data_IF_198738083824
#
_entry.id   IF_198738083824
#
_cell.length_a   1.000
_cell.length_b   1.000
_cell.length_c   1.000
_cell.angle_alpha   90.00
_cell.angle_beta   90.00
_cell.angle_gamma   90.00
#
_symmetry.space_group_name_H-M   'P 1'
#
loop_
_entity.id
_entity.type
_entity.pdbx_description
1 polymer ?
#
# COMPACT_ATOMS: atom_id res chain seq x y z
N UNK A 1 -52.17 -45.22 29.89
CA UNK A 1 -51.13 -44.55 29.18
C UNK A 1 -50.82 -44.86 27.97
N UNK A 2 -51.20 -44.08 26.47
CA UNK A 2 -50.73 -44.51 25.31
C UNK A 2 -49.52 -43.49 25.11
N UNK A 3 -48.44 -43.97 25.29
CA UNK A 3 -47.54 -43.22 24.58
C UNK A 3 -47.43 -42.64 22.85
N UNK A 4 -47.46 -41.57 23.16
CA UNK A 4 -47.45 -41.27 21.40
C UNK A 4 -46.27 -40.75 20.75
N UNK A 5 -45.89 -41.55 19.87
CA UNK A 5 -44.56 -41.66 18.92
C UNK A 5 -43.85 -40.02 18.77
N UNK A 6 -43.11 -39.10 18.62
CA UNK A 6 -42.08 -38.20 18.04
C UNK A 6 -41.77 -38.79 16.72
N UNK A 7 -41.61 -38.34 15.77
CA UNK A 7 -41.11 -38.13 14.77
C UNK A 7 -40.12 -37.30 14.75
N UNK A 8 -39.11 -37.76 14.76
CA UNK A 8 -37.92 -37.33 15.19
C UNK A 8 -36.82 -37.82 14.36
N UNK A 9 -36.41 -37.25 13.45
CA UNK A 9 -34.78 -37.18 12.64
C UNK A 9 -34.65 -37.70 11.45
N UNK A 10 -35.05 -38.79 11.07
CA UNK A 10 -34.68 -39.62 10.11
C UNK A 10 -35.59 -38.79 8.17
N UNK A 11 -36.67 -38.38 9.14
CA UNK A 11 -38.03 -38.53 7.84
C UNK A 11 -37.59 -37.00 7.30
N UNK A 12 -36.91 -36.15 8.08
CA UNK A 12 -36.69 -34.68 7.75
C UNK A 12 -35.22 -34.41 6.78
N UNK A 13 -34.59 -35.30 6.86
CA UNK A 13 -33.10 -35.33 6.00
C UNK A 13 -33.73 -34.94 4.64
N UNK A 14 -34.43 -35.69 3.98
CA UNK A 14 -34.65 -35.89 2.33
C UNK A 14 -35.56 -34.42 2.02
N UNK A 15 -35.94 -33.59 3.08
CA UNK A 15 -36.77 -32.45 2.96
C UNK A 15 -35.82 -31.51 3.37
N UNK A 16 -34.88 -30.97 4.17
CA UNK A 16 -33.81 -30.54 4.44
C UNK A 16 -32.81 -30.62 3.10
N UNK A 17 -32.14 -31.51 2.80
CA UNK A 17 -31.32 -31.44 1.28
C UNK A 17 -32.05 -31.16 0.11
N UNK A 18 -33.03 -30.95 0.12
CA UNK A 18 -34.37 -30.49 -0.95
C UNK A 18 -33.89 -29.31 -0.65
N UNK A 19 -34.49 -28.82 0.35
CA UNK A 19 -34.09 -27.04 0.00
C UNK A 19 -32.54 -26.58 0.28
N UNK A 20 -31.82 -27.16 0.63
CA UNK A 20 -30.41 -27.00 0.21
C UNK A 20 -30.21 -27.17 -0.83
N UNK A 21 -30.51 -27.93 -1.83
CA UNK A 21 -30.48 -27.93 -2.84
C UNK A 21 -30.91 -27.15 -3.90
N UNK A 22 -32.40 -26.49 -3.55
CA UNK A 22 -32.86 -25.06 -4.12
C UNK A 22 -32.39 -24.29 -3.95
N UNK A 23 -31.77 -23.68 -2.36
CA UNK A 23 -30.87 -22.71 -2.04
C UNK A 23 -29.43 -22.77 -3.05
N UNK A 24 -28.95 -23.48 -3.30
CA UNK A 24 -27.38 -23.97 -3.85
C UNK A 24 -27.92 -23.19 -5.20
N UNK A 25 -29.12 -24.02 -5.97
CA UNK A 25 -29.70 -23.53 -7.51
C UNK A 25 -29.54 -21.85 -7.47
N UNK A 26 -30.41 -21.53 -6.24
CA UNK A 26 -30.57 -19.73 -6.58
C UNK A 26 -29.29 -19.16 -6.01
N UNK A 27 -28.25 -19.60 -5.70
CA UNK A 27 -27.34 -19.04 -5.60
C UNK A 27 -26.48 -19.16 -6.83
N UNK A 28 -26.53 -20.07 -8.41
CA UNK A 28 -25.94 -20.07 -9.04
C UNK A 28 -25.99 -19.06 -10.35
N UNK A 29 -26.97 -18.38 -10.10
CA UNK A 29 -27.01 -17.06 -11.13
C UNK A 29 -26.12 -15.83 -10.55
N UNK A 30 -26.42 -15.80 -9.13
CA UNK A 30 -25.37 -14.49 -8.61
C UNK A 30 -24.21 -14.17 -8.68
N UNK A 31 -23.58 -15.78 -8.91
CA UNK A 31 -22.41 -16.54 -8.97
C UNK A 31 -22.14 -16.71 -10.45
N UNK A 32 -22.54 -16.74 -11.26
CA UNK A 32 -22.01 -16.46 -12.78
C UNK A 32 -21.80 -15.39 -13.31
N UNK A 33 -22.85 -14.34 -12.61
CA UNK A 33 -22.62 -12.86 -12.76
C UNK A 33 -21.53 -11.96 -11.97
N UNK A 34 -21.44 -12.50 -11.06
CA UNK A 34 -20.34 -12.61 -10.58
C UNK A 34 -18.54 -13.00 -10.69
N UNK A 35 -19.24 -14.43 -11.50
CA UNK A 35 -17.84 -14.67 -12.45
C UNK A 35 -17.25 -14.00 -13.61
N UNK A 36 -18.60 -13.35 -14.55
CA UNK A 36 -18.77 -12.82 -15.69
C UNK A 36 -17.44 -11.12 -15.57
N UNK A 37 -18.47 -10.59 -14.46
CA UNK A 37 -18.11 -9.21 -14.03
C UNK A 37 -16.35 -9.40 -13.59
N UNK A 38 -15.78 -10.43 -12.75
CA UNK A 38 -14.58 -10.68 -12.42
C UNK A 38 -13.78 -10.61 -13.93
N UNK A 39 -14.30 -11.56 -14.70
CA UNK A 39 -13.98 -12.06 -16.05
C UNK A 39 -13.77 -10.45 -16.83
N UNK A 40 -14.49 -10.20 -16.95
CA UNK A 40 -14.75 -8.82 -17.38
C UNK A 40 -13.39 -7.01 -17.06
N UNK A 41 -13.53 -7.13 -15.57
CA UNK A 41 -12.60 -6.20 -14.68
C UNK A 41 -11.01 -6.88 -15.07
N UNK A 42 -10.80 -8.63 -15.03
CA UNK A 42 -9.33 -8.50 -15.43
C UNK A 42 -9.09 -8.41 -16.87
N UNK A 43 -9.78 -8.56 -17.62
CA UNK A 43 -9.80 -8.75 -19.15
C UNK A 43 -9.60 -6.73 -19.79
N UNK A 44 -9.91 -5.72 -19.03
CA UNK A 44 -9.87 -4.56 -18.87
C UNK A 44 -8.29 -4.14 -18.77
N UNK A 45 -8.32 -4.70 -17.07
CA UNK A 45 -7.03 -4.54 -17.08
C UNK A 45 -5.51 -5.07 -17.49
N UNK A 46 -5.88 -6.16 -17.85
CA UNK A 46 -5.00 -6.84 -18.62
C UNK A 46 -4.63 -6.27 -20.31
N UNK A 47 -5.63 -5.45 -20.61
CA UNK A 47 -6.01 -4.61 -22.29
C UNK A 47 -4.57 -3.40 -21.55
N UNK A 48 -5.84 -3.23 -20.55
CA UNK A 48 -4.31 -1.61 -20.02
C UNK A 48 -2.86 -2.21 -19.83
N UNK A 49 -2.49 -2.93 -19.12
CA UNK A 49 -1.24 -3.75 -18.61
C UNK A 49 -0.38 -3.89 -20.48
N UNK A 50 -1.23 -4.20 -21.24
CA UNK A 50 -0.44 -4.70 -22.48
C UNK A 50 -0.34 -3.25 -23.21
N UNK A 51 -1.02 -2.21 -23.16
CA UNK A 51 -0.98 -0.67 -24.00
C UNK A 51 -0.13 -0.04 -23.34
N UNK A 52 0.35 -0.02 -21.60
CA UNK A 52 1.35 0.51 -21.20
C UNK A 52 2.68 -0.30 -21.68
N UNK A 53 2.52 -1.24 -21.32
CA UNK A 53 4.28 -2.26 -21.73
C UNK A 53 4.20 -2.17 -23.04
N UNK A 54 3.37 -2.20 -23.85
CA UNK A 54 3.62 -1.80 -25.58
C UNK A 54 4.38 -0.75 -25.64
N UNK A 55 3.87 0.69 -24.68
CA UNK A 55 4.16 1.87 -25.34
C UNK A 55 5.32 2.33 -24.51
N UNK A 56 5.65 1.48 -23.15
CA UNK A 56 6.81 1.45 -22.32
C UNK A 56 7.91 1.04 -23.60
N UNK A 57 7.86 -0.29 -23.94
CA UNK A 57 8.45 -1.40 -25.16
C UNK A 57 9.43 -0.18 -26.03
N UNK A 58 7.74 0.93 -26.69
CA UNK A 58 8.27 1.80 -27.72
C UNK A 58 9.28 2.96 -27.52
N UNK A 59 9.27 3.43 -26.30
CA UNK A 59 9.17 4.48 -25.22
C UNK A 59 11.01 4.09 -24.66
N UNK A 60 10.35 3.45 -24.33
CA UNK A 60 12.13 2.58 -23.64
C UNK A 60 11.79 2.77 -21.99
N UNK A 61 10.88 3.74 -21.10
CA UNK A 61 10.73 4.58 -19.73
C UNK A 61 9.43 4.27 -20.26
N UNK A 62 9.13 2.85 -18.71
CA UNK A 62 7.70 3.09 -17.39
C UNK A 62 8.55 4.43 -16.68
N UNK A 63 7.36 4.95 -16.26
CA UNK A 63 7.98 5.82 -14.69
C UNK A 63 7.12 4.86 -13.58
N UNK A 64 7.80 5.07 -12.54
CA UNK A 64 7.14 4.15 -11.35
C UNK A 64 5.59 4.92 -11.51
N UNK A 65 5.72 6.45 -11.38
CA UNK A 65 4.54 7.01 -11.41
C UNK A 65 3.14 6.67 -12.26
N UNK A 66 3.31 6.35 -13.40
CA UNK A 66 2.96 5.85 -14.71
C UNK A 66 2.21 4.28 -14.41
N UNK A 67 2.74 3.61 -13.57
CA UNK A 67 2.49 2.31 -12.71
C UNK A 67 1.49 2.61 -12.21
N UNK A 68 1.94 3.28 -11.30
CA UNK A 68 1.01 3.93 -9.90
C UNK A 68 -0.37 4.29 -10.28
N UNK A 69 -0.43 5.24 -11.32
CA UNK A 69 -1.68 5.67 -11.79
C UNK A 69 -2.29 4.43 -12.32
N UNK A 70 -1.93 3.39 -13.25
CA UNK A 70 -2.51 2.60 -14.13
C UNK A 70 -2.89 1.91 -12.71
N UNK A 71 -2.81 1.25 -11.39
CA UNK A 71 -2.92 0.73 -10.30
C UNK A 71 -4.05 1.50 -9.70
N UNK A 72 -3.69 2.99 -9.43
CA UNK A 72 -5.17 3.39 -8.84
C UNK A 72 -6.09 3.81 -9.67
N UNK A 73 -5.97 3.36 -11.24
CA UNK A 73 -7.20 3.54 -12.13
C UNK A 73 -8.27 2.20 -12.19
N UNK A 74 -7.30 1.24 -12.02
CA UNK A 74 -7.73 -0.34 -11.76
C UNK A 74 -8.67 -0.44 -10.63
N UNK A 75 -7.94 0.33 -9.36
CA UNK A 75 -8.75 -0.16 -8.23
C UNK A 75 -10.10 1.04 -8.01
N UNK A 76 -10.17 2.43 -9.00
CA UNK A 76 -11.11 3.21 -8.91
C UNK A 76 -12.07 2.20 -10.07
N UNK A 77 -11.50 1.95 -11.19
CA UNK A 77 -12.43 1.06 -12.15
C UNK A 77 -13.33 -0.39 -10.93
N UNK A 78 -12.39 -0.86 -10.21
CA UNK A 78 -13.26 -1.95 -9.52
C UNK A 78 -14.16 -1.01 -8.64
N UNK A 79 -13.98 0.06 -8.14
CA UNK A 79 -14.69 0.68 -6.73
C UNK A 79 -15.77 1.35 -7.24
N UNK A 80 -15.75 1.33 -8.68
CA UNK A 80 -16.52 2.24 -9.96
C UNK A 80 -17.93 1.53 -9.57
N UNK A 81 -17.74 0.10 -10.18
CA UNK A 81 -18.80 -1.18 -10.46
C UNK A 81 -19.22 -1.00 -9.21
N UNK A 82 -20.49 0.09 -8.50
CA UNK A 82 -21.77 0.49 -7.59
C UNK A 82 -22.65 -0.91 -7.92
N UNK A 83 -22.54 -1.87 -7.15
CA UNK A 83 -23.48 -2.97 -6.75
C UNK A 83 -22.91 -4.52 -6.37
N UNK A 84 -21.63 -4.67 -6.07
CA UNK A 84 -21.37 -6.42 -5.93
C UNK A 84 -20.66 -6.24 -4.62
N UNK A 85 -21.42 -6.51 -3.51
CA UNK A 85 -20.56 -6.65 -1.85
C UNK A 85 -19.54 -8.03 -2.16
N UNK A 86 -18.97 -8.19 -3.29
CA UNK A 86 -17.66 -9.11 -3.25
C UNK A 86 -16.34 -9.44 -3.38
N UNK A 87 -15.83 -8.36 -4.15
CA UNK A 87 -14.70 -8.16 -4.80
C UNK A 87 -14.45 -6.71 -3.72
N UNK A 88 -14.94 -5.67 -4.05
CA UNK A 88 -14.97 -4.37 -3.05
C UNK A 88 -14.65 -4.56 -1.90
N UNK A 89 -15.24 -5.65 -1.52
CA UNK A 89 -15.44 -5.54 -0.21
C UNK A 89 -14.06 -6.41 0.37
N UNK A 90 -13.71 -7.35 -0.30
CA UNK A 90 -12.77 -7.94 -0.05
C UNK A 90 -11.08 -7.43 -0.23
N UNK A 91 -11.49 -6.06 -1.50
CA UNK A 91 -10.12 -5.34 -1.49
C UNK A 91 -10.09 -4.44 -0.13
N UNK A 92 -11.13 -4.19 0.10
CA UNK A 92 -11.61 -3.49 1.59
C UNK A 92 -10.84 -3.58 2.34
N UNK A 93 -11.34 -5.35 2.80
CA UNK A 93 -10.80 -6.04 3.93
C UNK A 93 -9.34 -6.63 3.63
N UNK A 94 -8.88 -6.74 2.57
CA UNK A 94 -7.55 -6.88 2.08
C UNK A 94 -6.46 -5.41 2.54
N UNK A 95 -7.07 -4.03 1.98
CA UNK A 95 -7.30 -3.09 2.12
C UNK A 95 -6.77 -2.53 3.99
N UNK A 96 -7.89 -2.75 4.25
CA UNK A 96 -7.82 -2.48 5.43
C UNK A 96 -7.53 -2.87 6.66
N UNK A 97 -6.56 -4.12 6.48
CA UNK A 97 -5.54 -4.43 7.27
C UNK A 97 -3.80 -4.13 6.79
N UNK A 98 -3.94 -3.24 5.42
CA UNK A 98 -3.04 -2.91 4.96
C UNK A 98 -2.80 -1.33 5.28
N UNK A 99 -2.24 -0.94 6.52
CA UNK A 99 -1.91 0.60 6.53
C UNK A 99 -0.89 1.45 5.73
N UNK A 100 -0.51 0.46 4.89
CA UNK A 100 0.37 1.90 3.81
C UNK A 100 1.77 1.48 3.75
N UNK A 101 2.43 1.72 3.03
CA UNK A 101 3.91 1.76 3.42
C UNK A 101 4.52 2.31 4.73
N UNK A 102 5.45 2.23 5.14
CA UNK A 102 6.08 2.95 6.18
C UNK A 102 7.25 3.10 5.90
N UNK A 103 8.15 3.04 5.25
CA UNK A 103 9.60 2.88 4.71
C UNK A 103 10.19 4.24 5.46
N UNK A 104 9.41 5.27 5.46
CA UNK A 104 9.88 7.03 6.38
C UNK A 104 9.35 6.59 7.13
N UNK A 105 8.73 6.08 7.86
CA UNK A 105 7.93 5.86 9.51
C UNK A 105 6.55 6.00 9.31
N UNK A 106 6.77 6.44 10.44
CA UNK A 106 4.84 7.23 11.02
C UNK A 106 3.96 6.11 11.69
N UNK A 107 2.95 6.72 12.03
CA UNK A 107 2.20 6.17 12.77
C UNK A 107 1.77 5.10 12.54
N UNK A 108 1.60 3.69 13.50
CA UNK A 108 1.13 2.45 13.18
C UNK A 108 -0.23 2.16 14.58
N UNK A 109 -1.40 1.24 13.99
CA UNK A 109 -1.94 0.76 14.82
C UNK A 109 -1.97 -0.64 15.07
N UNK A 110 -2.31 -1.69 16.40
CA UNK A 110 -2.19 -2.50 16.42
C UNK A 110 -3.25 -3.13 15.55
N UNK A 111 -2.80 -4.47 15.25
CA UNK A 111 -3.27 -5.73 14.15
C UNK A 111 -3.43 -5.15 12.93
N UNK A 112 -2.69 -3.99 12.36
CA UNK A 112 -2.59 -3.91 10.77
C UNK A 112 -1.09 -4.45 11.04
N UNK A 113 -0.95 -4.29 9.22
CA UNK A 113 0.06 -4.98 8.59
C UNK A 113 0.73 -3.67 7.96
N UNK A 114 1.69 -3.05 8.04
CA UNK A 114 2.61 -2.05 7.29
C UNK A 114 3.75 -2.79 6.60
N UNK A 115 4.10 -2.12 5.55
CA UNK A 115 5.66 -2.64 4.76
C UNK A 115 6.85 -1.58 5.09
N UNK A 116 7.24 -2.00 5.89
CA UNK A 116 8.46 -1.08 6.02
C UNK A 116 9.99 -1.71 5.77
N UNK A 117 11.16 -0.86 5.66
CA UNK A 117 12.25 -1.12 5.55
C UNK A 117 12.70 -0.37 3.76
N UNK A 118 14.24 0.12 4.84
CA UNK A 118 14.59 0.93 3.47
C UNK A 118 15.83 -0.42 2.84
N UNK A 119 16.05 -1.33 3.00
CA UNK A 119 16.73 -2.07 2.31
C UNK A 119 16.27 -3.44 1.49
N UNK A 120 14.74 -3.20 1.28
CA UNK A 120 14.07 -3.77 0.93
C UNK A 120 12.74 -4.11 1.73
N UNK A 121 11.43 -4.48 0.97
CA UNK A 121 10.34 -4.60 1.31
C UNK A 121 9.82 -5.35 2.42
N UNK A 122 10.16 -5.08 3.73
CA UNK A 122 9.41 -6.07 4.94
C UNK A 122 8.45 -5.97 5.39
N UNK A 123 7.49 -6.69 5.85
CA UNK A 123 6.03 -6.78 6.77
C UNK A 123 6.39 -6.60 8.05
N UNK A 124 5.72 -5.65 8.65
CA UNK A 124 5.44 -5.29 9.98
C UNK A 124 4.47 -4.85 10.56
N UNK A 125 3.60 -6.22 11.75
CA UNK A 125 2.50 -6.08 12.31
C UNK A 125 2.60 -6.26 13.83
N UNK A 126 2.44 -4.39 14.36
CA UNK A 126 2.46 -4.67 15.68
C UNK A 126 1.25 -5.31 16.30
N UNK A 127 1.71 -5.41 17.81
CA UNK A 127 0.50 -6.14 18.55
C UNK A 127 -0.35 -4.74 19.57
N UNK A 128 -0.03 -3.52 19.39
CA UNK A 128 -0.39 -2.04 19.73
C UNK A 128 -0.10 -1.40 18.74
N UNK A 129 -0.79 -0.01 19.16
CA UNK A 129 -0.45 1.25 18.51
C UNK A 129 0.95 1.65 19.04
N UNK A 130 1.48 2.40 17.83
CA UNK A 130 3.07 2.87 17.97
C UNK A 130 2.89 4.01 16.74
N UNK A 131 4.51 3.92 16.38
CA UNK A 131 5.12 4.98 15.38
C UNK A 131 6.63 4.02 15.20
N UNK A 132 6.31 3.74 14.08
CA UNK A 132 7.95 3.66 12.90
C UNK A 132 8.62 4.68 12.77
N UNK A 133 10.24 4.81 13.49
CA UNK A 133 10.81 5.66 13.22
C UNK A 133 12.34 5.47 12.58
N UNK A 134 12.01 5.54 11.22
CA UNK A 134 13.34 5.30 10.13
C UNK A 134 14.52 5.43 11.15
N UNK A 135 15.67 4.97 11.10
CA UNK A 135 17.09 5.28 11.12
C UNK A 135 18.08 6.12 10.30
N UNK A 136 17.63 7.08 10.38
CA UNK A 136 18.38 8.33 8.89
C UNK A 136 17.48 8.90 8.33
N UNK A 137 15.94 9.09 8.07
CA UNK A 137 14.97 9.63 7.76
C UNK A 137 15.13 11.17 8.11
N UNK A 138 14.06 11.88 7.47
CA UNK A 138 14.87 13.29 7.41
C UNK A 138 13.88 13.94 8.09
N UNK A 139 14.55 14.42 9.07
CA UNK A 139 14.04 15.49 9.88
C UNK A 139 14.96 16.68 8.56
N UNK A 140 14.88 17.75 8.26
CA UNK A 140 14.84 18.46 7.38
C UNK A 140 16.23 18.98 7.09
N UNK A 141 17.00 18.49 8.07
CA UNK A 141 18.72 18.74 7.25
C UNK A 141 19.43 17.19 7.39
N UNK A 142 20.22 17.16 6.28
CA UNK A 142 20.91 15.96 6.00
C UNK A 142 22.23 16.25 7.19
N UNK A 143 22.88 14.90 6.95
CA UNK A 143 23.92 14.56 7.75
C UNK A 143 24.54 15.95 8.52
N UNK A 144 24.61 16.91 9.56
CA UNK A 144 24.90 18.12 9.92
C UNK A 144 26.09 18.29 9.97
N UNK A 145 26.87 18.33 8.94
CA UNK A 145 27.89 18.88 9.11
C UNK A 145 28.62 19.66 9.39
N UNK A 146 29.35 19.64 10.85
CA UNK A 146 29.80 20.48 12.17
C UNK A 146 31.21 20.95 11.11
N UNK A 147 31.26 22.08 11.22
CA UNK A 147 32.56 22.80 10.47
C UNK A 147 33.16 23.18 11.87
N UNK A 148 34.58 22.84 12.46
CA UNK A 148 35.09 23.41 13.15
C UNK A 148 35.98 24.35 12.97
N UNK A 149 35.99 25.78 12.91
CA UNK A 149 36.90 26.51 12.22
C UNK A 149 37.66 27.26 13.09
N UNK A 150 39.24 27.04 13.32
CA UNK A 150 40.40 27.40 13.94
C UNK A 150 40.61 29.00 13.65
N UNK A 151 40.68 30.24 14.09
CA UNK A 151 41.28 31.30 13.53
C UNK A 151 42.34 31.79 14.56
N UNK A 152 43.59 31.94 13.93
CA UNK A 152 44.46 32.59 14.88
C UNK A 152 44.63 34.00 14.33
N UNK A 153 44.41 34.61 15.67
CA UNK A 153 44.01 36.06 15.87
C UNK A 153 42.76 36.42 16.43
N UNK A 154 42.04 35.54 17.05
CA UNK A 154 41.19 36.05 18.29
C UNK A 154 39.84 36.67 16.82
N UNK A 155 38.75 37.16 17.61
CA UNK A 155 38.06 38.23 16.70
C UNK A 155 38.35 39.19 15.64
N UNK A 156 38.92 39.82 15.57
CA UNK A 156 39.50 40.90 14.90
C UNK A 156 40.19 40.25 13.57
N UNK A 157 41.11 39.24 14.17
CA UNK A 157 41.35 38.43 12.36
C UNK A 157 40.34 37.71 11.69
N UNK A 158 39.13 37.49 12.48
CA UNK A 158 38.11 36.81 11.84
C UNK A 158 37.01 38.57 11.22
N UNK A 159 37.09 39.12 11.48
CA UNK A 159 36.43 40.35 10.64
C UNK A 159 37.40 40.77 9.61
N UNK A 160 38.81 40.33 9.39
CA UNK A 160 39.37 40.99 8.31
C UNK A 160 39.47 39.95 7.18
N UNK A 161 39.36 38.88 7.86
CA UNK A 161 39.14 37.35 6.93
C UNK A 161 37.64 36.98 6.54
N UNK A 162 36.55 37.09 7.30
CA UNK A 162 35.06 36.85 7.13
C UNK A 162 34.41 37.16 5.11
N UNK A 163 35.14 37.67 4.55
CA UNK A 163 34.84 37.77 3.05
C UNK A 163 35.96 36.12 2.57
N UNK A 164 36.94 36.12 3.40
CA UNK A 164 37.53 34.74 2.19
C UNK A 164 36.89 33.63 2.68
N UNK A 165 36.64 33.53 4.04
CA UNK A 165 36.06 31.92 4.83
C UNK A 165 34.51 32.03 4.74
N UNK A 166 33.92 32.94 4.03
CA UNK A 166 32.91 32.77 3.66
C UNK A 166 32.61 32.29 1.93
N UNK A 167 33.82 32.62 1.27
CA UNK A 167 34.30 32.40 -0.14
C UNK A 167 34.41 30.55 0.47
N UNK A 168 35.64 30.36 0.79
CA UNK A 168 35.41 29.02 0.96
C UNK A 168 35.18 28.21 1.59
N UNK A 169 34.29 28.55 2.61
CA UNK A 169 33.10 27.75 2.97
C UNK A 169 31.73 27.40 1.43
N UNK A 170 30.90 28.74 0.82
CA UNK A 170 30.65 28.46 0.24
C UNK A 170 31.08 27.78 -1.43
N UNK A 171 32.38 27.46 -1.46
CA UNK A 171 33.07 26.79 -2.27
C UNK A 171 32.43 25.03 -1.90
N UNK A 172 32.94 25.13 -0.29
CA UNK A 172 33.13 23.91 -0.08
C UNK A 172 31.23 23.07 -0.20
N UNK A 173 30.33 23.62 0.26
CA UNK A 173 29.05 23.81 0.67
C UNK A 173 28.69 22.83 -1.27
N UNK A 174 29.24 23.98 -2.23
CA UNK A 174 28.75 23.87 -3.68
C UNK A 174 29.66 22.34 -4.18
N UNK A 175 30.74 21.76 -3.58
CA UNK A 175 31.57 21.01 -3.82
C UNK A 175 30.53 19.35 -3.05
N UNK A 176 30.35 19.67 -1.73
CA UNK A 176 29.74 18.20 -1.71
C UNK A 176 28.15 18.44 -2.07
N UNK A 177 27.57 19.26 -2.73
CA UNK A 177 26.29 19.31 -2.66
C UNK A 177 26.10 18.50 -4.33
N UNK A 178 27.37 17.76 -4.83
CA UNK A 178 27.50 16.71 -5.95
C UNK A 178 27.63 15.72 -5.71
#
# INVERSE_FOLDING_TARGET
>A
MSDSFRPDGVDAVPVKAAEAAAALEALKEPAERAAASIEDAFGRAGASLTRSLARAAADGQVTLAELARAVLNAVNAAAGVRGGVGLSGAIAAAMGGFGGARADGGPVLGGGAYLVGERGPEVFRPAGAGTVEPMGGPSGSGPGVTVNVTVDGGAEGLLRSETQIARMLARATALGAR
#
